data_IF_073586488888
#
_entry.id   IF_073586488888
#
_cell.length_a   1.000
_cell.length_b   1.000
_cell.length_c   1.000
_cell.angle_alpha   90.00
_cell.angle_beta   90.00
_cell.angle_gamma   90.00
#
_symmetry.space_group_name_H-M   'P 1'
#
loop_
_entity.id
_entity.type
_entity.pdbx_description
1 polymer ?
#
# COMPACT_ATOMS: atom_id res chain seq x y z
N UNK A 1 10.31 19.45 9.42
CA UNK A 1 8.86 19.71 8.20
C UNK A 1 10.19 19.50 6.65
N UNK A 2 9.08 19.33 5.98
CA UNK A 2 9.74 19.17 4.67
C UNK A 2 9.83 20.49 3.84
N UNK A 3 9.19 21.55 4.50
CA UNK A 3 9.77 22.76 3.98
C UNK A 3 11.57 23.28 4.77
N UNK A 4 11.27 22.83 6.07
CA UNK A 4 12.75 23.28 6.61
C UNK A 4 13.46 22.39 6.29
N UNK A 5 13.75 20.98 5.88
CA UNK A 5 14.40 20.20 5.03
C UNK A 5 14.96 21.01 3.60
N UNK A 6 14.19 21.38 2.92
CA UNK A 6 14.33 22.05 1.31
C UNK A 6 15.06 23.46 1.56
N UNK A 7 14.13 24.24 3.12
CA UNK A 7 15.26 25.45 3.24
C UNK A 7 16.69 25.58 3.26
N UNK A 8 16.85 24.23 4.35
CA UNK A 8 17.88 23.74 5.17
C UNK A 8 19.23 23.14 3.98
N UNK A 9 18.75 23.03 3.01
CA UNK A 9 19.12 21.82 2.09
C UNK A 9 19.97 20.81 2.52
N UNK A 10 18.70 19.91 3.48
CA UNK A 10 19.02 18.59 3.69
C UNK A 10 19.29 17.68 2.59
N UNK A 11 19.37 16.20 3.27
CA UNK A 11 19.28 14.98 2.25
C UNK A 11 18.61 14.44 2.71
N UNK A 12 17.42 13.70 2.17
CA UNK A 12 16.81 12.38 2.57
C UNK A 12 15.45 12.48 1.77
N UNK A 13 14.65 11.12 2.11
CA UNK A 13 13.97 10.94 1.56
C UNK A 13 12.52 10.59 2.38
N UNK A 14 11.71 11.65 2.02
CA UNK A 14 10.11 11.69 2.60
C UNK A 14 9.18 10.43 2.28
N UNK A 15 8.57 9.71 2.93
CA UNK A 15 7.31 8.77 2.46
C UNK A 15 6.13 9.41 2.81
N UNK A 16 5.41 9.82 2.00
CA UNK A 16 4.02 10.07 2.54
C UNK A 16 3.17 9.04 2.31
N UNK A 17 2.17 8.23 3.04
CA UNK A 17 1.36 6.53 3.18
C UNK A 17 0.17 7.52 2.52
N UNK A 18 -0.48 7.24 1.95
CA UNK A 18 -1.71 7.94 0.68
C UNK A 18 -2.72 7.08 1.01
N UNK A 19 -3.57 6.95 2.15
CA UNK A 19 -4.23 5.98 2.34
C UNK A 19 -5.79 6.56 1.93
N UNK A 20 -6.49 7.74 1.53
CA UNK A 20 -7.52 8.51 1.15
C UNK A 20 -8.20 8.79 2.45
N UNK A 21 -7.73 9.10 3.49
CA UNK A 21 -8.18 9.04 4.44
C UNK A 21 -7.52 9.02 6.57
N UNK A 22 -8.47 9.81 7.20
CA UNK A 22 -7.74 9.35 8.44
C UNK A 22 -7.98 8.51 9.55
N UNK A 23 -7.45 7.03 9.03
CA UNK A 23 -8.48 5.77 9.45
C UNK A 23 -7.98 5.48 10.55
N UNK A 24 -6.57 6.01 11.10
CA UNK A 24 -6.67 5.53 12.88
C UNK A 24 -7.92 6.03 13.88
N UNK A 25 -8.48 7.03 13.32
CA UNK A 25 -9.23 7.75 14.32
C UNK A 25 -10.40 7.85 13.73
N UNK A 26 -11.14 7.26 13.03
CA UNK A 26 -12.33 7.00 12.48
C UNK A 26 -12.84 7.04 10.98
N UNK A 27 -11.76 7.13 10.14
CA UNK A 27 -12.32 7.24 9.07
C UNK A 27 -12.81 8.76 8.75
N UNK A 28 -12.00 10.02 9.28
CA UNK A 28 -12.15 11.42 8.81
C UNK A 28 -11.75 11.96 7.21
N UNK A 29 -12.68 12.69 7.00
CA UNK A 29 -12.03 13.08 6.02
C UNK A 29 -10.83 14.18 5.88
N UNK A 30 -9.87 14.69 5.15
CA UNK A 30 -8.80 15.78 5.33
C UNK A 30 -8.54 16.75 4.11
N UNK A 31 -8.03 17.59 3.88
CA UNK A 31 -8.02 18.35 2.27
C UNK A 31 -7.54 17.65 0.97
N UNK A 32 -6.80 16.50 1.36
CA UNK A 32 -6.67 15.75 -0.09
C UNK A 32 -7.84 14.84 -0.20
N UNK A 33 -8.54 14.47 0.59
CA UNK A 33 -9.93 13.29 0.22
C UNK A 33 -11.38 14.07 -0.88
N UNK A 34 -11.28 15.74 -1.04
CA UNK A 34 -12.13 16.30 -1.45
C UNK A 34 -13.30 16.51 -1.09
N UNK A 35 -13.65 16.42 0.53
CA UNK A 35 -14.51 16.49 1.14
C UNK A 35 -14.49 17.41 2.52
N UNK A 36 -15.33 18.02 2.79
CA UNK A 36 -15.64 18.66 4.15
C UNK A 36 -15.66 18.44 4.94
N UNK A 37 -15.43 19.04 6.39
CA UNK A 37 -15.91 18.05 7.80
C UNK A 37 -17.50 17.71 7.64
N UNK A 38 -18.52 18.10 6.94
CA UNK A 38 -19.88 18.06 7.27
C UNK A 38 -19.90 17.71 5.67
N UNK A 39 -19.23 16.59 5.13
CA UNK A 39 -19.34 15.57 3.87
C UNK A 39 -19.94 16.37 2.81
N UNK A 40 -19.62 17.52 2.08
CA UNK A 40 -19.80 18.33 1.02
C UNK A 40 -18.91 17.82 0.66
N UNK A 41 -18.73 18.39 -1.15
CA UNK A 41 -17.51 18.06 -2.58
C UNK A 41 -16.97 19.44 -1.96
N UNK A 42 -15.54 19.51 -2.24
CA UNK A 42 -14.70 20.70 -2.45
C UNK A 42 -13.36 20.48 -3.06
N UNK A 43 -12.72 20.93 -2.68
CA UNK A 43 -11.51 21.13 -3.92
C UNK A 43 -10.60 20.27 -3.14
N UNK A 44 -9.56 18.74 -3.70
CA UNK A 44 -8.66 18.08 -2.55
C UNK A 44 -7.71 18.98 -3.01
N UNK A 45 -6.30 18.75 -1.97
CA UNK A 45 -5.15 19.05 -2.51
C UNK A 45 -4.25 17.86 -3.13
N UNK A 46 -3.46 18.76 -4.27
CA UNK A 46 -2.81 17.87 -4.86
C UNK A 46 -1.90 17.82 -4.26
N UNK A 47 -1.23 16.01 -3.72
CA UNK A 47 0.02 16.57 -2.31
C UNK A 47 1.31 16.55 -3.26
N UNK A 48 1.11 16.30 -4.64
CA UNK A 48 2.26 16.11 -5.44
C UNK A 48 2.94 17.49 -5.64
N UNK A 49 1.93 18.15 -6.31
CA UNK A 49 2.09 19.53 -6.77
C UNK A 49 2.07 20.13 -5.42
N UNK A 50 1.52 20.33 -4.38
CA UNK A 50 2.40 21.15 -2.90
C UNK A 50 3.78 20.10 -3.03
N UNK A 51 3.70 19.11 -2.87
CA UNK A 51 5.07 19.12 -2.20
C UNK A 51 6.45 19.69 -3.66
N UNK A 52 5.93 19.86 -4.98
CA UNK A 52 6.58 20.61 -6.02
C UNK A 52 6.52 21.83 -5.69
N UNK A 53 5.38 22.60 -5.02
CA UNK A 53 5.21 24.29 -4.96
C UNK A 53 6.38 24.42 -3.65
N UNK A 54 6.94 23.27 -2.49
CA UNK A 54 7.86 23.70 -1.52
C UNK A 54 8.87 23.44 -2.31
N UNK A 55 9.37 23.43 -3.34
CA UNK A 55 10.47 23.37 -3.94
C UNK A 55 11.27 21.98 -4.14
N UNK A 56 10.40 20.62 -3.90
CA UNK A 56 10.78 19.38 -3.96
C UNK A 56 11.14 19.16 -5.52
N UNK A 57 11.96 18.50 -6.14
CA UNK A 57 12.05 17.80 -7.66
C UNK A 57 11.86 17.17 -7.67
N UNK A 58 12.24 15.91 -6.49
CA UNK A 58 11.93 14.61 -6.89
C UNK A 58 10.36 13.73 -6.04
N UNK A 59 9.78 14.00 -6.62
CA UNK A 59 8.32 13.70 -6.16
C UNK A 59 7.81 12.85 -7.15
N UNK A 60 7.63 11.22 -6.46
CA UNK A 60 7.29 10.03 -6.91
C UNK A 60 6.13 9.55 -6.53
N UNK A 61 5.35 8.95 -7.55
CA UNK A 61 4.11 8.36 -7.04
C UNK A 61 3.72 6.82 -7.46
N UNK A 62 3.66 5.87 -6.46
CA UNK A 62 3.40 4.16 -6.46
C UNK A 62 2.49 3.60 -6.02
N UNK A 63 2.18 2.96 -6.08
CA UNK A 63 0.87 1.57 -5.79
C UNK A 63 1.76 1.16 -4.56
N UNK A 64 0.95 0.99 -3.21
CA UNK A 64 1.48 0.31 -2.27
C UNK A 64 1.31 -1.16 -2.27
N UNK A 65 1.10 -1.43 -3.40
CA UNK A 65 1.30 -2.80 -3.67
C UNK A 65 1.97 -3.87 -4.46
N UNK A 66 2.35 -2.55 -5.79
CA UNK A 66 3.71 -2.71 -6.76
C UNK A 66 5.17 -3.26 -6.02
N UNK A 67 5.38 -3.81 -5.43
CA UNK A 67 6.43 -4.16 -4.62
C UNK A 67 7.56 -3.77 -5.30
N UNK A 68 7.62 -4.83 -6.64
CA UNK A 68 8.94 -4.72 -7.16
C UNK A 68 9.42 -3.02 -7.51
N UNK A 69 8.02 -2.35 -7.80
CA UNK A 69 7.99 -0.67 -8.35
C UNK A 69 8.49 0.21 -7.40
N UNK A 70 7.86 -0.58 -6.05
CA UNK A 70 8.03 0.22 -4.64
C UNK A 70 9.73 0.26 -4.12
N UNK A 71 10.04 -1.01 -4.41
CA UNK A 71 11.33 -1.76 -4.42
C UNK A 71 12.52 -0.71 -5.06
N UNK A 72 12.09 -1.10 -6.09
CA UNK A 72 13.12 0.01 -7.19
C UNK A 72 13.09 1.49 -6.78
N UNK A 73 11.74 2.42 -6.61
CA UNK A 73 11.69 3.75 -6.52
C UNK A 73 12.28 4.16 -5.35
N UNK A 74 12.21 3.02 -3.93
CA UNK A 74 13.04 3.49 -2.44
C UNK A 74 14.22 3.63 -2.82
N UNK A 75 14.83 2.38 -3.78
CA UNK A 75 16.25 2.29 -3.63
C UNK A 75 17.05 3.78 -4.80
N UNK A 76 16.42 4.23 -5.69
CA UNK A 76 16.31 4.92 -6.91
C UNK A 76 16.36 6.66 -5.98
N UNK A 77 15.77 6.88 -5.05
CA UNK A 77 15.44 7.75 -4.13
C UNK A 77 16.30 7.99 -3.23
N UNK A 78 16.21 7.12 -2.14
CA UNK A 78 16.87 7.13 -0.92
C UNK A 78 18.67 7.46 -1.64
N UNK A 79 19.29 7.15 -2.60
CA UNK A 79 20.67 7.07 -3.70
C UNK A 79 20.59 8.40 -3.81
N UNK A 80 19.81 9.11 -3.90
CA UNK A 80 19.88 11.09 -3.83
C UNK A 80 20.68 11.75 -2.99
N UNK A 81 21.63 12.41 -3.07
CA UNK A 81 22.21 13.33 -2.43
C UNK A 81 21.32 14.86 -2.14
N UNK A 82 19.89 14.70 -2.08
CA UNK A 82 19.17 15.71 -2.15
C UNK A 82 17.85 15.41 -1.66
N UNK A 83 16.88 16.30 -0.99
CA UNK A 83 15.29 15.96 -0.74
C UNK A 83 14.54 15.51 -1.95
N UNK A 84 13.73 14.35 -1.68
CA UNK A 84 13.01 13.42 -2.68
C UNK A 84 11.57 13.05 -1.37
N UNK A 85 10.40 13.07 -2.35
CA UNK A 85 9.75 12.55 -1.34
C UNK A 85 8.45 11.01 -2.26
N UNK A 86 8.16 10.38 -1.87
CA UNK A 86 7.46 8.57 -2.06
C UNK A 86 6.32 8.89 -1.73
N UNK A 87 5.55 9.24 -2.56
CA UNK A 87 4.02 8.74 -2.15
C UNK A 87 3.44 7.62 -2.66
N UNK A 88 3.23 6.65 -1.44
CA UNK A 88 2.74 5.50 -1.63
C UNK A 88 0.97 5.70 -1.56
N UNK A 89 0.00 5.51 -2.76
CA UNK A 89 -1.07 5.82 -3.12
C UNK A 89 -1.79 4.08 -3.08
N UNK A 90 -2.47 4.12 -2.07
CA UNK A 90 -3.39 3.03 -1.85
C UNK A 90 -4.63 3.24 -0.71
N UNK A 91 -5.80 3.41 -1.44
CA UNK A 91 -7.25 3.48 -0.30
C UNK A 91 -7.32 2.48 0.60
N UNK A 92 -7.51 3.17 1.99
CA UNK A 92 -8.22 2.04 3.18
C UNK A 92 -8.99 1.29 2.56
N UNK A 93 -8.87 -0.14 2.53
CA UNK A 93 -9.35 -1.03 2.18
C UNK A 93 -11.14 -1.07 2.73
N UNK A 94 -11.20 -0.20 4.22
CA UNK A 94 -12.57 0.20 4.98
C UNK A 94 -13.23 0.95 4.64
N UNK A 95 -12.70 1.87 3.26
CA UNK A 95 -13.44 3.35 2.67
C UNK A 95 -14.49 2.02 1.60
N UNK A 96 -14.05 0.92 1.12
CA UNK A 96 -15.06 0.13 0.28
C UNK A 96 -15.50 -0.89 1.13
N UNK A 97 -16.66 -1.01 1.36
CA UNK A 97 -17.64 -1.94 1.86
C UNK A 97 -18.23 -3.06 0.76
N UNK A 98 -17.92 -3.00 -0.45
CA UNK A 98 -18.26 -4.52 -1.23
C UNK A 98 -17.54 -5.50 -1.23
N UNK A 99 -18.04 -6.47 -1.82
CA UNK A 99 -17.62 -7.78 -1.22
C UNK A 99 -16.55 -8.19 -2.87
N UNK A 100 -15.04 -8.22 -2.22
CA UNK A 100 -13.87 -8.28 -2.32
C UNK A 100 -13.55 -9.53 -2.96
N UNK A 101 -12.83 -9.88 -4.22
CA UNK A 101 -12.21 -10.99 -4.18
C UNK A 101 -11.31 -11.71 -3.43
N UNK A 102 -11.15 -12.66 -3.10
CA UNK A 102 -10.00 -13.50 -2.25
C UNK A 102 -9.26 -14.23 -2.55
N UNK A 103 -8.15 -14.60 -2.26
CA UNK A 103 -6.83 -15.36 -2.50
C UNK A 103 -7.52 -16.78 -1.39
N UNK A 104 -7.01 -17.77 -2.12
CA UNK A 104 -6.88 -19.05 -1.41
C UNK A 104 -5.60 -19.37 -2.27
N UNK A 105 -4.89 -20.49 -1.23
CA UNK A 105 -3.64 -21.37 -0.82
C UNK A 105 -4.20 -22.69 -1.74
N UNK A 106 -3.44 -23.22 -2.66
CA UNK A 106 -3.17 -24.90 -3.13
C UNK A 106 -2.14 -25.14 -2.37
N UNK A 107 -2.80 -26.29 -1.88
CA UNK A 107 -1.88 -27.35 -0.76
C UNK A 107 -1.35 -27.97 -1.36
N UNK A 108 -1.57 -28.80 -2.42
CA UNK A 108 -0.70 -29.17 -3.42
C UNK A 108 0.08 -28.66 -4.08
N UNK A 109 0.49 -27.39 -4.51
CA UNK A 109 0.89 -26.40 -5.05
C UNK A 109 1.94 -25.73 -4.02
N UNK A 110 2.39 -25.92 -2.83
CA UNK A 110 2.61 -25.04 -1.64
C UNK A 110 3.43 -26.06 -1.98
N UNK A 111 5.03 -25.47 -1.72
CA UNK A 111 5.97 -26.01 -1.72
C UNK A 111 6.82 -25.90 -0.22
N UNK A 112 5.87 -24.72 1.05
CA UNK A 112 6.18 -24.92 2.31
C UNK A 112 7.33 -23.92 2.36
N UNK A 113 7.65 -23.16 1.17
CA UNK A 113 9.00 -21.87 1.33
C UNK A 113 8.26 -20.72 2.48
N UNK A 114 7.92 -20.55 2.51
CA UNK A 114 7.00 -19.41 3.09
C UNK A 114 7.58 -17.87 3.10
N UNK A 115 7.31 -18.25 1.61
CA UNK A 115 7.51 -16.28 1.01
C UNK A 115 6.89 -15.24 0.75
N UNK A 116 5.37 -16.11 0.86
CA UNK A 116 4.19 -15.15 1.03
C UNK A 116 4.29 -14.66 2.14
N UNK A 117 4.52 -15.65 3.61
CA UNK A 117 4.39 -15.00 4.45
C UNK A 117 4.98 -13.74 5.11
N UNK A 118 6.12 -13.44 4.29
CA UNK A 118 7.24 -12.61 4.75
C UNK A 118 6.75 -10.99 4.79
N UNK A 119 5.52 -10.02 4.20
CA UNK A 119 4.84 -9.15 4.23
C UNK A 119 4.20 -9.25 5.62
N UNK A 120 3.89 -10.02 6.76
CA UNK A 120 3.33 -10.58 7.62
C UNK A 120 1.71 -10.14 7.75
N UNK A 121 0.91 -10.53 6.23
CA UNK A 121 -0.29 -10.72 6.62
C UNK A 121 -1.12 -11.11 7.30
N UNK A 122 -1.90 -10.66 8.23
CA UNK A 122 -2.88 -11.17 9.13
C UNK A 122 -3.64 -12.08 8.80
N UNK A 123 -4.31 -12.30 7.42
CA UNK A 123 -4.68 -13.19 6.78
C UNK A 123 -4.16 -14.37 6.78
N UNK A 124 -2.39 -14.71 6.85
CA UNK A 124 -2.09 -16.10 6.27
C UNK A 124 -1.45 -16.97 7.40
N UNK A 125 -1.89 -17.73 7.89
CA UNK A 125 -0.96 -18.66 8.69
C UNK A 125 -0.08 -19.99 8.11
N UNK A 126 0.10 -21.12 8.88
CA UNK A 126 1.02 -21.83 8.43
C UNK A 126 0.36 -23.20 9.10
N UNK A 127 -0.22 -24.01 8.50
CA UNK A 127 -1.13 -24.88 8.69
C UNK A 127 -0.02 -26.33 9.46
N UNK A 128 -0.08 -27.07 10.07
CA UNK A 128 0.78 -28.25 10.86
C UNK A 128 1.74 -28.69 9.85
N UNK A 129 1.02 -29.52 8.92
CA UNK A 129 2.19 -29.44 7.39
C UNK A 129 3.38 -28.55 6.88
N UNK A 130 3.02 -27.45 7.08
CA UNK A 130 3.91 -26.29 6.35
C UNK A 130 2.86 -25.95 5.60
N UNK A 131 2.28 -26.73 5.08
CA UNK A 131 1.34 -25.55 3.58
C UNK A 131 0.86 -24.54 4.48
N UNK A 132 0.25 -23.06 3.53
CA UNK A 132 -0.39 -21.55 3.88
C UNK A 132 -1.73 -21.64 3.80
N UNK A 133 -2.46 -21.67 4.63
CA UNK A 133 -3.97 -21.37 5.09
C UNK A 133 -3.88 -19.86 4.58
N UNK A 134 -5.19 -19.18 3.88
CA UNK A 134 -5.39 -17.98 3.83
C UNK A 134 -7.19 -17.88 4.46
N UNK A 135 -7.08 -17.00 5.73
CA UNK A 135 -8.09 -16.62 6.16
C UNK A 135 -9.02 -15.82 4.99
N UNK A 136 -10.29 -16.50 4.62
CA UNK A 136 -11.02 -15.57 3.71
C UNK A 136 -11.99 -14.88 4.01
N UNK A 137 -11.72 -14.54 5.46
CA UNK A 137 -12.89 -13.32 6.17
C UNK A 137 -11.87 -12.06 6.46
N UNK A 138 -10.66 -12.24 6.84
CA UNK A 138 -9.86 -11.44 7.10
C UNK A 138 -8.99 -10.97 5.58
N UNK A 139 -8.64 -11.84 4.50
CA UNK A 139 -8.32 -11.25 3.06
C UNK A 139 -8.74 -10.13 2.63
N UNK A 140 -7.86 -8.94 2.55
CA UNK A 140 -8.48 -8.10 1.57
C UNK A 140 -8.76 -7.91 0.04
N UNK A 141 -7.86 -8.74 -0.68
CA UNK A 141 -7.78 -9.01 -1.96
C UNK A 141 -6.68 -8.21 -2.54
N UNK A 142 -5.71 -7.83 -1.88
CA UNK A 142 -4.41 -6.81 -2.18
C UNK A 142 -3.25 -7.62 -2.93
N UNK A 143 -3.29 -8.93 -3.37
CA UNK A 143 -2.29 -9.36 -3.89
C UNK A 143 -1.25 -9.68 -3.53
N UNK A 144 -0.45 -9.28 -2.66
CA UNK A 144 0.64 -9.23 -2.29
C UNK A 144 1.70 -10.65 -2.19
N UNK A 145 0.71 -11.50 -1.67
CA UNK A 145 0.99 -12.82 -1.20
C UNK A 145 0.96 -13.62 -2.60
N UNK A 146 0.28 -13.58 -3.92
CA UNK A 146 0.51 -14.06 -5.28
C UNK A 146 1.82 -13.47 -5.97
N UNK A 147 1.95 -11.92 -6.07
CA UNK A 147 3.21 -11.60 -6.57
C UNK A 147 4.47 -11.88 -6.09
N UNK A 148 4.81 -13.08 -4.86
CA UNK A 148 5.37 -13.34 -3.85
C UNK A 148 5.66 -14.80 -4.15
N UNK A 149 4.63 -15.89 -4.66
CA UNK A 149 4.59 -17.13 -4.95
C UNK A 149 5.27 -17.26 -6.53
N UNK A 150 6.52 -18.21 -6.39
CA UNK A 150 6.74 -18.74 -7.52
C UNK A 150 6.11 -19.82 -7.87
N UNK A 151 5.59 -20.37 -7.27
CA UNK A 151 4.63 -21.83 -7.39
C UNK A 151 3.51 -21.68 -7.92
N UNK A 152 2.68 -20.47 -8.17
CA UNK A 152 1.46 -19.89 -8.52
C UNK A 152 0.48 -20.85 -7.25
N UNK A 153 0.88 -21.19 -6.34
CA UNK A 153 -0.49 -21.93 -5.17
C UNK A 153 -1.20 -20.86 -4.55
N UNK A 154 -1.17 -19.67 -5.12
CA UNK A 154 -2.10 -19.09 -4.58
C UNK A 154 -2.53 -18.29 -5.81
N UNK A 155 -4.15 -17.89 -5.63
CA UNK A 155 -5.22 -17.86 -6.63
C UNK A 155 -6.25 -17.16 -6.14
N UNK A 156 -6.41 -16.01 -6.73
CA UNK A 156 -7.51 -15.39 -6.45
C UNK A 156 -8.72 -16.13 -7.49
N UNK A 157 -10.01 -15.83 -6.50
CA UNK A 157 -11.45 -16.38 -6.35
C UNK A 157 -12.46 -15.31 -6.14
N UNK A 158 -13.20 -15.32 -7.04
CA UNK A 158 -14.31 -14.42 -6.72
C UNK A 158 -15.38 -14.49 -5.84
N UNK A 159 -15.93 -13.66 -4.97
CA UNK A 159 -16.35 -13.46 -4.64
C UNK A 159 -18.10 -14.06 -4.06
N UNK A 160 -17.80 -14.68 -5.19
CA UNK A 160 -19.18 -15.73 -5.25
C UNK A 160 -19.04 -17.35 -5.28
N UNK A 161 -18.11 -17.37 -5.55
CA UNK A 161 -17.60 -19.26 -5.83
C UNK A 161 -16.65 -19.76 -4.63
N UNK A 162 -17.88 -19.47 -3.72
CA UNK A 162 -17.21 -19.94 -2.38
C UNK A 162 -18.69 -20.84 -1.55
#
# INVERSE_FOLDING_TARGET
SLMNMMYNKATGTVMILDNSTTGMTGHQDHAATGKTLLGEPTYAIDIPALCRAIGVKNVVEVNAFDIEKLEKVVKEEVAKDEVSVIITKSPCVLLDKSKKPVYIAHEDKCKKCGMCMKPGCPAMTRNVDGTIHIDDTMCTGCGLCETLCKFEAIELVEAGDR
#
